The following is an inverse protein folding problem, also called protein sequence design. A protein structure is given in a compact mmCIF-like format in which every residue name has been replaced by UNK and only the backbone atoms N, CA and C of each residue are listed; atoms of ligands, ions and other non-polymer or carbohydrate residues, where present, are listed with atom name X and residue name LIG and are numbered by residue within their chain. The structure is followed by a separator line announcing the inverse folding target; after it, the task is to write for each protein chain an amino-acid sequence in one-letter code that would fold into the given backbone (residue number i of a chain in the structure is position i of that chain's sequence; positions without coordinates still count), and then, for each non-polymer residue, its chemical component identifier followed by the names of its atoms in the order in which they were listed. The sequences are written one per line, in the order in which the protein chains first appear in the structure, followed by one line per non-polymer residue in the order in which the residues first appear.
data_IF_029305932522
#
_entry.id   IF_029305932522
#
_cell.length_a   1.000
_cell.length_b   1.000
_cell.length_c   1.000
_cell.angle_alpha   90.00
_cell.angle_beta   90.00
_cell.angle_gamma   90.00
#
_symmetry.space_group_name_H-M   'P 1'
#
loop_
_entity.id
_entity.type
_entity.pdbx_description
1 polymer ?
#
# COMPACT_ATOMS: atom_id res chain seq x y z
N UNK A 1 -8.22 -4.84 -37.87
CA UNK A 1 -7.15 -5.37 -37.43
C UNK A 1 -7.47 -6.44 -35.97
N UNK A 2 -7.71 -7.49 -36.03
CA UNK A 2 -8.58 -7.91 -34.67
C UNK A 2 -7.37 -8.41 -34.43
N UNK A 3 -6.33 -8.33 -33.13
CA UNK A 3 -5.99 -8.43 -32.62
C UNK A 3 -6.20 -9.40 -31.69
N UNK A 4 -5.58 -10.88 -31.92
CA UNK A 4 -5.92 -11.96 -31.23
C UNK A 4 -5.40 -11.77 -29.82
N UNK A 5 -5.95 -11.81 -28.99
CA UNK A 5 -5.35 -11.60 -27.81
C UNK A 5 -5.43 -13.50 -26.97
N UNK A 6 -4.57 -13.81 -27.91
CA UNK A 6 -3.79 -15.44 -26.69
C UNK A 6 -3.17 -14.87 -26.27
N UNK A 7 -3.84 -15.13 -25.02
CA UNK A 7 -3.26 -14.68 -23.43
C UNK A 7 -4.26 -14.98 -22.54
N UNK A 8 -3.40 -15.86 -21.55
CA UNK A 8 -4.28 -16.38 -20.32
C UNK A 8 -4.78 -14.78 -19.40
N UNK A 9 -5.25 -14.31 -18.33
CA UNK A 9 -5.49 -13.42 -17.79
C UNK A 9 -4.04 -12.52 -17.29
N UNK A 10 -3.93 -11.40 -17.28
CA UNK A 10 -2.78 -10.55 -16.87
C UNK A 10 -1.88 -10.38 -15.62
N UNK A 11 -3.81 -10.54 -15.20
CA UNK A 11 -3.89 -10.19 -13.11
C UNK A 11 -5.44 -10.79 -12.85
N UNK A 12 -5.01 -11.04 -11.63
CA UNK A 12 -6.07 -12.12 -10.66
C UNK A 12 -7.25 -11.23 -10.60
N UNK A 13 -8.51 -11.02 -11.43
CA UNK A 13 -9.69 -10.12 -11.47
C UNK A 13 -10.54 -10.18 -9.91
N UNK A 14 -10.51 -11.64 -9.16
CA UNK A 14 -10.78 -11.61 -7.98
C UNK A 14 -10.36 -11.18 -6.77
N UNK A 15 -9.18 -10.58 -6.85
CA UNK A 15 -8.38 -9.51 -5.99
C UNK A 15 -8.76 -8.34 -5.87
N UNK A 16 -9.55 -7.68 -6.72
CA UNK A 16 -9.67 -6.15 -7.22
C UNK A 16 -10.40 -5.48 -6.26
N UNK A 17 -11.68 -6.34 -5.32
CA UNK A 17 -12.23 -5.47 -4.70
C UNK A 17 -10.87 -4.82 -3.04
N UNK A 18 -10.52 -6.43 -2.68
CA UNK A 18 -9.40 -6.04 -1.76
C UNK A 18 -8.38 -5.24 -2.21
N UNK A 19 -8.01 -4.81 -3.34
CA UNK A 19 -6.68 -3.86 -3.77
C UNK A 19 -7.18 -3.17 -3.61
N UNK A 20 -9.21 -2.43 -3.79
CA UNK A 20 -9.53 -1.29 -3.73
C UNK A 20 -9.38 -0.72 -2.23
N UNK A 21 -9.68 -1.72 -1.39
CA UNK A 21 -9.72 -1.59 0.23
C UNK A 21 -8.65 -1.39 0.46
N UNK A 22 -7.63 -2.06 0.33
CA UNK A 22 -5.82 -1.73 0.74
C UNK A 22 -6.08 -0.60 0.25
N UNK A 23 -5.79 -0.43 -0.93
CA UNK A 23 -5.49 1.55 -1.11
C UNK A 23 -6.01 2.82 -0.43
N UNK A 24 -7.04 2.56 0.47
CA UNK A 24 -7.92 3.07 1.07
C UNK A 24 -7.04 3.33 2.14
N UNK A 25 -6.09 3.35 2.50
CA UNK A 25 -4.73 3.09 3.68
C UNK A 25 -4.28 3.82 3.66
N UNK A 26 -3.87 4.77 2.78
CA UNK A 26 -3.07 5.65 2.11
C UNK A 26 -4.08 6.92 2.41
N UNK A 27 -5.47 7.12 3.00
CA UNK A 27 -6.11 8.05 3.56
C UNK A 27 -6.66 8.12 4.86
N UNK A 28 -6.12 6.77 5.67
CA UNK A 28 -6.80 6.58 6.61
C UNK A 28 -5.86 7.26 7.84
N UNK A 29 -6.05 8.69 8.61
CA UNK A 29 -5.62 8.90 9.44
C UNK A 29 -6.26 8.19 10.62
N UNK A 30 -5.54 8.85 12.13
CA UNK A 30 -5.49 8.87 13.45
C UNK A 30 -5.82 9.68 14.35
N UNK A 31 -6.01 10.32 15.15
CA UNK A 31 -5.56 11.59 15.97
C UNK A 31 -4.74 10.84 16.76
N UNK A 32 -3.68 11.93 16.98
CA UNK A 32 -2.53 11.64 17.65
C UNK A 32 -1.40 10.70 16.94
N UNK A 33 -1.65 10.07 15.92
CA UNK A 33 -0.56 9.47 14.82
C UNK A 33 -0.23 10.25 13.72
N UNK A 34 1.19 10.51 13.35
CA UNK A 34 1.40 11.25 12.19
C UNK A 34 1.53 10.49 10.98
N UNK A 35 0.94 10.48 9.65
CA UNK A 35 1.13 9.99 8.47
C UNK A 35 -0.33 9.18 8.30
N UNK A 36 -0.81 8.89 7.16
CA UNK A 36 -1.46 7.71 7.05
C UNK A 36 -1.07 6.21 7.33
N UNK A 37 -1.68 5.15 7.59
CA UNK A 37 -1.52 3.97 8.06
C UNK A 37 -0.60 3.35 7.05
N UNK A 38 -0.14 3.91 5.62
CA UNK A 38 0.41 3.33 5.16
C UNK A 38 1.47 3.72 5.03
N UNK A 39 1.73 5.21 5.10
CA UNK A 39 3.13 5.93 5.80
C UNK A 39 3.24 5.56 7.05
N UNK A 40 2.83 5.21 7.96
CA UNK A 40 3.44 4.09 9.06
C UNK A 40 3.77 2.71 8.75
N UNK A 41 3.48 2.03 7.92
CA UNK A 41 3.64 0.73 7.87
C UNK A 41 4.97 0.70 6.92
N UNK A 42 5.20 1.66 5.84
CA UNK A 42 6.14 1.82 5.17
C UNK A 42 7.94 2.31 6.08
N UNK A 43 7.29 3.10 7.18
CA UNK A 43 8.52 3.33 8.27
C UNK A 43 8.83 1.85 9.24
N UNK A 44 7.53 1.40 9.56
CA UNK A 44 7.71 0.42 10.18
C UNK A 44 8.48 -1.05 9.55
N UNK A 45 8.55 -1.30 8.15
CA UNK A 45 8.98 -2.24 7.43
C UNK A 45 10.93 -1.82 6.99
N UNK A 46 10.84 -0.38 6.99
CA UNK A 46 12.13 -0.41 7.25
C UNK A 46 12.92 -0.29 8.29
N UNK A 47 11.88 0.37 9.79
CA UNK A 47 12.09 -0.16 11.11
C UNK A 47 13.24 -1.67 11.22
N UNK A 48 11.99 -2.22 10.48
CA UNK A 48 12.22 -3.65 10.86
C UNK A 48 13.66 -4.20 9.97
N UNK A 49 13.59 -3.65 9.41
CA UNK A 49 14.92 -4.49 7.78
C UNK A 49 16.28 -3.72 8.17
N UNK A 50 16.40 -2.33 8.95
CA UNK A 50 17.28 -1.98 9.35
C UNK A 50 17.28 -3.23 11.14
N UNK A 51 16.64 -2.78 11.76
CA UNK A 51 16.59 -3.63 12.85
C UNK A 51 17.33 -4.83 12.91
N UNK A 52 17.40 -5.54 11.66
CA UNK A 52 18.32 -6.86 11.93
C UNK A 52 16.78 -8.05 11.20
N UNK A 53 15.59 -7.41 11.19
CA UNK A 53 14.85 -8.43 10.58
C UNK A 53 14.75 -9.40 9.03
N UNK A 54 15.03 -10.76 8.87
CA UNK A 54 14.59 -10.90 7.79
C UNK A 54 13.98 -10.27 7.04
N UNK A 55 14.01 -10.01 5.19
CA UNK A 55 13.05 -9.98 4.44
C UNK A 55 11.65 -10.42 4.58
N UNK A 56 11.64 -11.80 4.63
CA UNK A 56 10.95 -12.36 4.79
C UNK A 56 10.05 -12.42 5.62
N UNK A 57 10.27 -11.85 6.98
CA UNK A 57 9.45 -11.77 7.92
C UNK A 57 8.76 -10.44 7.71
N UNK A 58 9.58 -9.65 7.42
CA UNK A 58 9.26 -7.82 7.12
C UNK A 58 8.03 -7.86 6.43
N UNK A 59 8.22 -8.88 5.03
CA UNK A 59 7.12 -8.49 3.68
C UNK A 59 5.72 -9.37 4.63
N UNK A 60 5.98 -10.48 5.19
CA UNK A 60 4.57 -11.17 5.65
C UNK A 60 3.96 -10.35 6.91
N UNK A 61 4.63 -9.99 7.67
CA UNK A 61 4.34 -8.99 8.54
C UNK A 61 3.88 -7.70 7.72
N UNK A 62 4.02 -6.70 7.63
CA UNK A 62 3.53 -6.23 6.82
C UNK A 62 2.72 -6.12 5.91
N UNK A 63 2.71 -7.29 5.37
CA UNK A 63 1.28 -7.60 4.91
C UNK A 63 0.10 -7.62 5.28
N UNK A 64 0.26 -8.88 6.17
CA UNK A 64 -0.60 -8.64 6.87
C UNK A 64 -1.01 -7.86 8.24
N UNK A 65 -0.13 -7.18 8.46
CA UNK A 65 -1.01 -5.48 9.14
C UNK A 65 -1.64 -5.08 8.22
N UNK A 66 -1.25 -5.20 7.12
CA UNK A 66 -1.86 -3.89 5.42
C UNK A 66 -3.10 -4.55 5.60
N UNK A 67 -3.64 -5.89 5.16
CA UNK A 67 -4.87 -6.41 5.47
C UNK A 67 -5.48 -6.81 6.31
N UNK A 68 -5.10 -6.85 7.67
CA UNK A 68 -5.84 -6.50 9.03
C UNK A 68 -6.49 -4.81 9.05
N UNK A 69 -5.85 -3.80 8.89
CA UNK A 69 -6.67 -2.88 8.92
C UNK A 69 -6.81 -2.54 7.66
N UNK A 70 -6.97 -3.24 6.63
CA UNK A 70 -8.22 -2.77 5.56
C UNK A 70 -9.63 -2.73 6.01
N UNK A 71 -9.91 -3.43 6.70
CA UNK A 71 -11.64 -3.15 8.04
C UNK A 71 -10.87 -2.75 9.47
N UNK A 72 -9.90 -3.20 10.01
CA UNK A 72 -10.10 -2.52 11.38
C UNK A 72 -9.14 -1.34 11.55
N UNK A 73 -8.99 -0.20 10.05
CA UNK A 73 -8.00 0.90 10.31
C UNK A 73 -6.50 0.82 11.28
N UNK A 74 -7.36 1.39 11.98
CA UNK A 74 -6.20 2.36 13.12
C UNK A 74 -6.12 1.26 14.17
N UNK A 75 -7.11 0.23 14.51
CA UNK A 75 -7.26 -0.76 15.65
C UNK A 75 -5.80 -2.15 15.72
N UNK A 76 -5.01 -1.29 15.86
CA UNK A 76 -3.39 -2.19 15.28
C UNK A 76 -3.32 -2.66 16.80
N UNK A 77 -2.53 -3.77 16.82
CA UNK A 77 -1.96 -3.96 17.94
C UNK A 77 -1.63 -3.63 19.39
N UNK A 78 -0.86 -2.44 19.02
CA UNK A 78 -0.65 -1.40 19.89
C UNK A 78 -1.94 -0.31 20.90
N UNK A 79 -2.68 -0.38 20.03
CA UNK A 79 -4.31 -0.06 20.36
C UNK A 79 -4.71 -1.04 21.04
N UNK A 80 -4.88 -2.02 20.64
CA UNK A 80 -5.52 -2.89 21.65
C UNK A 80 -5.19 -3.46 22.97
N UNK A 81 -3.53 -3.45 22.71
CA UNK A 81 -3.01 -4.00 24.10
C UNK A 81 -3.18 -2.60 25.43
N UNK A 82 -3.06 -1.08 24.92
CA UNK A 82 -3.07 0.23 25.18
C UNK A 82 -4.48 0.26 25.98
N UNK A 83 -6.09 -0.44 25.57
CA UNK A 83 -6.57 -0.03 25.90
C UNK A 83 -7.72 -1.24 26.70
N UNK A 84 -6.36 -2.26 26.99
CA UNK A 84 -6.27 -3.10 27.80
C UNK A 84 -6.57 -4.86 27.42
N UNK A 85 -6.70 -4.66 26.22
CA UNK A 85 -6.88 -6.28 25.70
C UNK A 85 -5.40 -7.27 26.06
N UNK A 86 -5.68 -8.66 26.40
CA UNK A 86 -4.48 -9.30 26.80
C UNK A 86 -3.62 -9.82 25.49
N UNK A 87 -2.86 -10.04 25.06
CA UNK A 87 -2.27 -10.78 23.72
C UNK A 87 -3.06 -11.48 22.72
N UNK A 88 -3.54 -12.56 23.11
CA UNK A 88 -4.61 -13.47 22.50
C UNK A 88 -6.00 -13.02 22.08
N UNK A 89 -6.39 -12.23 22.93
CA UNK A 89 -7.65 -11.57 22.71
C UNK A 89 -7.36 -10.44 20.90
N UNK A 90 -6.49 -9.52 21.58
CA UNK A 90 -5.77 -8.94 20.51
C UNK A 90 -5.38 -9.61 18.99
N UNK A 91 -4.67 -10.29 19.32
CA UNK A 91 -4.51 -11.46 18.23
C UNK A 91 -5.49 -12.06 17.47
N UNK A 92 -6.45 -12.43 18.05
CA UNK A 92 -8.11 -12.75 17.86
C UNK A 92 -9.02 -11.65 17.03
N UNK A 93 -8.65 -10.19 17.47
CA UNK A 93 -9.42 -9.57 16.42
C UNK A 93 -8.43 -8.96 15.59
N UNK A 94 -7.37 -8.89 15.15
CA UNK A 94 -6.59 -8.44 14.15
C UNK A 94 -6.79 -9.95 13.42
N UNK A 95 -6.92 -11.00 13.60
CA UNK A 95 -7.40 -11.98 12.93
C UNK A 95 -8.25 -12.17 12.01
N UNK A 96 -9.66 -11.73 12.98
CA UNK A 96 -11.04 -11.34 12.64
C UNK A 96 -11.20 -10.66 11.18
N UNK A 97 -10.24 -9.21 11.57
CA UNK A 97 -10.03 -8.32 10.11
C UNK A 97 -9.42 -9.26 9.26
N UNK A 98 -8.60 -9.56 9.12
CA UNK A 98 -7.72 -10.26 8.18
C UNK A 98 -8.38 -11.40 7.24
N UNK A 99 -9.22 -11.88 7.65
CA UNK A 99 -9.91 -13.11 7.58
C UNK A 99 -11.32 -12.31 6.64
N UNK A 100 -11.87 -11.48 7.27
CA UNK A 100 -12.69 -10.89 6.47
C UNK A 100 -12.77 -10.22 5.33
N UNK A 101 -11.55 -10.16 4.81
CA UNK A 101 -11.19 -9.58 3.21
C UNK A 101 -10.44 -10.01 2.64
N UNK A 102 -9.78 -11.52 2.95
CA UNK A 102 -8.14 -12.30 2.91
C UNK A 102 -9.34 -13.21 1.43
N UNK A 103 -10.95 -13.98 1.42
CA UNK A 103 -10.77 -15.06 0.71
C UNK A 103 -10.42 -15.12 -0.58
N UNK A 104 -10.33 -14.15 -1.28
CA UNK A 104 -9.47 -14.29 -2.40
C UNK A 104 -8.00 -14.48 -2.84
N UNK A 105 -7.30 -14.39 -1.86
CA UNK A 105 -6.20 -14.50 -1.37
C UNK A 105 -6.02 -15.82 -1.75
N UNK A 106 -4.45 -16.69 -2.27
CA UNK A 106 -4.29 -17.85 -2.37
C UNK A 106 -3.92 -18.28 -1.18
N UNK A 107 -4.14 -19.58 -0.89
CA UNK A 107 -4.53 -20.07 0.67
C UNK A 107 -3.63 -20.53 1.29
N UNK A 108 -2.37 -20.44 0.38
CA UNK A 108 -1.09 -21.01 1.19
C UNK A 108 -0.34 -19.67 1.85
N UNK A 109 -0.46 -18.46 0.51
CA UNK A 109 0.07 -17.36 1.00
C UNK A 109 -0.83 -16.15 2.41
N UNK A 110 -2.33 -16.87 2.49
CA UNK A 110 -3.14 -16.47 3.44
C UNK A 110 -2.83 -17.05 4.61
N UNK A 111 -2.50 -18.60 5.09
CA UNK A 111 -2.30 -19.14 5.82
C UNK A 111 -0.70 -18.77 6.57
N UNK A 112 0.41 -18.67 5.69
CA UNK A 112 1.44 -17.75 6.40
C UNK A 112 1.31 -16.47 6.69
N UNK A 113 0.49 -15.18 6.19
CA UNK A 113 0.31 -14.06 6.82
C UNK A 113 -0.67 -14.35 7.98
N UNK A 114 -1.92 -15.10 8.06
CA UNK A 114 -2.62 -15.25 8.88
C UNK A 114 -1.49 -15.93 10.76
N UNK A 115 -0.60 -16.72 9.75
CA UNK A 115 -0.12 -16.92 11.23
C UNK A 115 0.56 -15.65 11.87
N UNK A 116 1.14 -14.67 11.01
CA UNK A 116 1.93 -13.39 11.88
C UNK A 116 1.14 -12.63 12.88
N UNK A 117 -0.03 -12.59 12.26
CA UNK A 117 -1.44 -12.15 13.26
C UNK A 117 -1.51 -12.53 14.62
N UNK A 118 -1.17 -13.99 14.64
CA UNK A 118 -1.51 -14.72 15.74
C UNK A 118 -0.09 -15.39 16.87
N UNK A 119 0.85 -14.75 16.09
CA UNK A 119 1.75 -15.00 17.01
C UNK A 119 3.14 -13.82 16.48
N UNK A 120 2.85 -12.69 16.76
CA UNK A 120 3.31 -11.35 16.29
C UNK A 120 5.29 -11.39 16.70
N UNK A 121 5.71 -11.56 15.61
CA UNK A 121 7.27 -11.58 15.74
C UNK A 121 7.70 -10.57 17.12
N UNK A 122 9.01 -11.00 17.82
CA UNK A 122 9.46 -9.38 18.15
C UNK A 122 10.59 -8.95 17.84
N UNK A 123 10.13 -8.19 16.58
CA UNK A 123 10.78 -7.39 15.84
C UNK A 123 11.46 -5.89 16.66
N UNK A 124 12.35 -5.77 16.82
CA UNK A 124 12.94 -4.84 17.58
C UNK A 124 13.65 -3.69 16.06
N UNK A 125 12.57 -2.53 16.06
CA UNK A 125 13.05 -1.46 15.16
C UNK A 125 14.57 -1.09 14.96
N UNK A 126 15.07 -1.08 14.03
CA UNK A 126 16.59 -0.25 13.93
C UNK A 126 16.24 1.06 13.42
N UNK A 127 17.02 2.10 13.09
CA UNK A 127 16.83 3.58 13.25
C UNK A 127 16.60 3.36 12.16
N UNK A 128 15.52 4.49 11.86
CA UNK A 128 14.96 5.44 10.60
C UNK A 128 15.97 5.74 9.54
N UNK A 129 16.16 5.40 7.85
CA UNK A 129 16.95 5.90 7.37
C UNK A 129 16.10 7.14 6.95
N UNK A 130 17.27 8.53 6.92
CA UNK A 130 16.58 9.72 6.08
C UNK A 130 15.39 9.47 5.10
N UNK A 131 15.66 8.88 3.78
CA UNK A 131 14.78 8.79 3.00
C UNK A 131 13.33 8.05 3.58
N UNK A 132 13.45 7.37 4.59
CA UNK A 132 11.68 6.81 4.88
C UNK A 132 11.23 8.51 5.12
N UNK A 133 11.92 9.17 5.55
CA UNK A 133 11.06 10.44 6.10
C UNK A 133 11.00 11.21 4.83
N UNK A 134 11.80 11.61 4.03
CA UNK A 134 11.60 12.53 2.67
C UNK A 134 10.95 11.77 1.78
N UNK A 135 10.61 10.50 1.46
CA UNK A 135 9.27 9.81 0.86
C UNK A 135 8.38 10.34 1.08
N UNK A 136 8.19 9.95 2.35
CA UNK A 136 6.92 10.47 3.41
C UNK A 136 6.22 12.02 2.88
N UNK A 137 7.55 12.60 3.08
CA UNK A 137 7.07 14.40 2.68
C UNK A 137 7.17 14.51 1.20
N UNK A 138 7.54 13.62 0.54
CA UNK A 138 7.82 14.11 -0.80
C UNK A 138 5.77 13.55 -1.64
N UNK A 139 5.16 14.48 -1.68
CA UNK A 139 4.09 13.92 -3.05
C UNK A 139 4.44 13.85 -4.59
N UNK A 140 3.98 12.72 -4.80
CA UNK A 140 3.62 11.99 -6.22
C UNK A 140 3.13 13.55 -7.28
N UNK A 141 3.52 13.62 -8.22
CA UNK A 141 3.46 14.42 -9.07
C UNK A 141 1.66 14.82 -9.61
N UNK A 142 0.93 13.88 -9.68
CA UNK A 142 -0.16 13.75 -9.88
C UNK A 142 -0.30 13.13 -11.20
N UNK A 143 -1.65 13.45 -12.17
CA UNK A 143 -1.78 12.95 -13.15
C UNK A 143 -1.22 13.77 -14.40
N UNK A 144 -0.26 13.20 -14.65
CA UNK A 144 0.57 13.80 -15.84
C UNK A 144 0.65 13.77 -17.25
N UNK A 145 0.17 14.30 -18.70
CA UNK A 145 0.99 14.23 -19.99
C UNK A 145 0.94 15.31 -20.26
N UNK A 146 2.48 14.54 -20.96
CA UNK A 146 2.66 15.65 -21.76
C UNK A 146 1.93 16.16 -22.71
N UNK A 147 2.47 17.59 -22.66
CA UNK A 147 1.17 18.68 -23.53
C UNK A 147 -0.08 19.07 -23.23
N UNK A 148 -0.01 18.57 -21.75
CA UNK A 148 -1.48 19.09 -21.37
C UNK A 148 -1.29 19.71 -19.68
N UNK A 149 -2.05 20.58 -19.31
CA UNK A 149 -1.69 20.67 -17.88
C UNK A 149 -1.95 19.55 -16.95
N UNK A 150 -1.35 19.49 -15.20
CA UNK A 150 -1.77 18.35 -14.75
C UNK A 150 -2.66 18.56 -14.07
N UNK A 151 -3.68 17.24 -13.61
CA UNK A 151 -4.31 17.31 -12.78
C UNK A 151 -3.81 16.77 -11.11
N UNK A 152 -3.92 18.00 -10.44
CA UNK A 152 -3.54 18.21 -8.65
C UNK A 152 -4.82 17.02 -7.51
N UNK A 153 -4.93 16.41 -6.91
CA UNK A 153 -5.89 15.76 -6.24
C UNK A 153 -5.28 15.93 -4.85
N UNK A 154 -6.17 16.44 -4.46
CA UNK A 154 -5.99 16.61 -2.69
C UNK A 154 -6.76 15.58 -1.68
N UNK A 155 -6.07 15.11 -0.13
CA UNK A 155 -4.36 15.12 -0.74
C UNK A 155 -3.88 14.51 -1.07
N UNK A 156 -2.91 14.93 -1.75
CA UNK A 156 -1.84 14.37 -2.25
C UNK A 156 -1.44 12.67 -1.92
N UNK A 157 -1.18 11.87 -2.86
CA UNK A 157 -0.48 10.41 -2.65
C UNK A 157 1.12 10.60 -2.25
N UNK A 158 1.77 10.26 -1.06
CA UNK A 158 3.47 10.70 -1.21
C UNK A 158 4.08 9.60 -1.83
N UNK A 159 5.09 9.03 -1.91
CA UNK A 159 6.12 8.00 -2.15
C UNK A 159 5.98 6.86 -1.13
N UNK A 160 6.08 7.29 -0.19
CA UNK A 160 5.90 6.28 0.95
C UNK A 160 4.77 5.32 1.09
N UNK A 161 3.69 6.32 1.02
CA UNK A 161 2.68 5.58 0.67
C UNK A 161 2.03 4.66 -0.70
N UNK A 162 2.75 5.12 -1.81
CA UNK A 162 2.68 4.47 -2.79
C UNK A 162 3.82 3.37 -3.19
N UNK A 163 4.46 3.36 -2.42
CA UNK A 163 5.72 1.82 -2.21
C UNK A 163 5.70 0.73 -1.43
N UNK A 164 4.80 1.43 -0.13
CA UNK A 164 4.10 0.20 0.42
C UNK A 164 2.89 -0.33 0.13
N UNK A 165 1.89 0.29 -0.60
CA UNK A 165 0.80 -0.28 -1.43
C UNK A 165 1.51 -1.07 -2.52
N UNK A 166 2.25 -0.83 -3.45
CA UNK A 166 3.20 -1.59 -4.35
C UNK A 166 3.61 -2.76 -3.48
N UNK A 167 4.10 -2.69 -2.59
CA UNK A 167 5.16 -3.76 -2.24
C UNK A 167 3.76 -4.66 -1.70
N UNK A 168 3.07 -4.45 -0.87
CA UNK A 168 1.64 -5.24 0.07
C UNK A 168 0.96 -5.99 -1.35
N UNK A 169 0.59 -5.57 -2.37
CA UNK A 169 0.22 -5.57 -3.67
C UNK A 169 0.98 -6.71 -4.50
N UNK A 170 2.35 -6.86 -4.30
CA UNK A 170 3.21 -7.50 -4.97
C UNK A 170 3.36 -8.68 -4.32
N UNK A 171 3.30 -8.74 -2.98
CA UNK A 171 3.34 -9.48 -1.86
C UNK A 171 2.01 -10.63 -2.30
N UNK A 172 0.84 -10.04 -2.50
CA UNK A 172 -0.63 -10.88 -2.61
C UNK A 172 -0.84 -11.07 -3.46
N UNK A 173 -0.36 -10.49 -4.91
CA UNK A 173 0.03 -10.82 -6.48
C UNK A 173 1.09 -12.03 -6.67
N UNK A 174 2.17 -12.09 -6.41
CA UNK A 174 2.85 -12.70 -5.65
C UNK A 174 2.60 -14.40 -6.61
N UNK A 175 1.81 -15.24 -6.02
CA UNK A 175 1.20 -16.65 -6.12
C UNK A 175 0.63 -16.83 -7.28
N UNK A 176 -0.04 -15.75 -8.03
CA UNK A 176 -0.36 -15.63 -9.17
C UNK A 176 0.81 -15.65 -10.54
N UNK A 177 2.01 -15.07 -10.31
CA UNK A 177 3.12 -14.76 -11.02
C UNK A 177 3.83 -16.07 -10.90
N UNK A 178 3.82 -16.44 -10.16
CA UNK A 178 4.67 -17.58 -9.60
C UNK A 178 6.54 -16.83 -8.90
N UNK A 179 6.05 -15.48 -8.40
CA UNK A 179 7.26 -14.93 -8.08
C UNK A 179 7.99 -14.91 -6.48
N UNK A 180 8.54 -15.20 -6.06
CA UNK A 180 8.86 -15.15 -4.46
C UNK A 180 8.50 -13.48 -4.42
N UNK A 181 7.39 -13.37 -3.47
CA UNK A 181 7.45 -12.66 -2.68
C UNK A 181 7.91 -11.66 -1.57
N UNK A 182 9.09 -12.37 -1.29
CA UNK A 182 10.33 -11.45 -0.63
C UNK A 182 10.71 -10.63 -1.41
N UNK A 183 11.13 -10.81 -2.52
CA UNK A 183 12.01 -10.48 -3.51
C UNK A 183 11.22 -9.28 -4.27
N UNK A 184 9.95 -8.85 -4.45
CA UNK A 184 9.07 -8.39 -5.18
C UNK A 184 8.54 -7.63 -3.90
N UNK A 185 8.72 -7.49 -2.80
CA UNK A 185 8.21 -6.76 -1.60
C UNK A 185 9.60 -6.01 -1.43
N UNK A 186 11.03 -6.56 -1.40
CA UNK A 186 11.58 -5.24 -1.16
C UNK A 186 12.29 -4.51 -2.72
N UNK A 187 11.81 -5.28 -3.71
CA UNK A 187 12.38 -4.35 -4.53
C UNK A 187 11.00 -2.81 -4.88
N UNK A 188 9.78 -3.07 -4.58
CA UNK A 188 8.57 -2.22 -4.73
C UNK A 188 8.99 -1.35 -3.36
N UNK A 189 9.68 -1.73 -2.18
CA UNK A 189 9.68 -0.75 -0.75
C UNK A 189 10.78 0.12 -1.28
N UNK A 190 11.38 -0.16 -2.39
CA UNK A 190 12.97 1.19 -3.38
C UNK A 190 12.51 1.51 -4.15
N UNK A 191 11.67 1.18 -4.97
CA UNK A 191 12.14 1.70 -6.61
C UNK A 191 11.57 3.14 -6.91
N UNK A 192 11.10 3.24 -5.63
CA UNK A 192 10.94 5.30 -5.80
C UNK A 192 12.19 5.58 -4.63
N UNK A 193 13.08 4.91 -4.10
CA UNK A 193 14.55 5.44 -3.98
C UNK A 193 14.90 7.14 -4.32
N UNK A 194 15.49 7.38 -5.67
CA UNK A 194 15.37 8.41 -6.74
C UNK A 194 14.54 9.43 -6.21
N UNK A 195 13.57 9.34 -5.70
CA UNK A 195 12.51 10.54 -5.52
C UNK A 195 12.66 11.06 -3.95
N UNK A 196 13.46 10.03 -2.61
CA UNK A 196 14.24 11.04 -2.04
C UNK A 196 14.96 12.14 -1.74
N UNK A 197 15.56 12.40 -2.66
CA UNK A 197 16.13 13.60 -3.41
C UNK A 197 15.93 14.35 -4.53
N UNK A 198 14.97 13.40 -5.63
CA UNK A 198 14.85 14.34 -6.93
C UNK A 198 13.32 14.17 -6.65
N UNK A 199 13.12 15.32 -6.75
CA UNK A 199 11.51 16.01 -6.70
C UNK A 199 10.68 15.38 -7.81
N UNK A 200 9.65 14.72 -7.57
CA UNK A 200 8.58 14.05 -8.44
C UNK A 200 8.00 15.10 -9.46
N UNK A 201 8.56 14.95 -10.97
CA UNK A 201 8.36 16.25 -11.68
C UNK A 201 7.01 15.20 -12.57
N UNK A 202 7.07 14.02 -12.48
CA UNK A 202 5.78 13.25 -13.35
C UNK A 202 6.45 13.21 -14.94
N UNK A 203 5.73 12.53 -15.57
CA UNK A 203 6.09 12.30 -17.22
C UNK A 203 6.62 13.21 -17.69
N UNK A 204 5.86 14.52 -17.88
CA UNK A 204 6.63 15.39 -18.63
C UNK A 204 7.78 16.54 -18.12
N UNK A 205 7.70 15.93 -16.90
CA UNK A 205 9.02 16.84 -16.29
C UNK A 205 10.46 15.57 -16.73
N UNK A 206 10.09 14.38 -16.24
CA UNK A 206 10.89 13.18 -17.12
C UNK A 206 11.24 13.31 -18.49
N UNK A 207 10.26 13.77 -19.74
CA UNK A 207 10.36 14.20 -20.87
C UNK A 207 11.04 14.75 -20.98
N UNK A 208 11.35 16.14 -20.45
CA UNK A 208 12.31 17.09 -20.59
C UNK A 208 13.60 17.38 -19.76
N UNK A 209 13.67 16.07 -19.28
CA UNK A 209 15.62 15.56 -18.20
C UNK A 209 16.01 14.65 -19.40
N UNK A 210 15.12 14.14 -20.05
CA UNK A 210 15.73 13.64 -21.63
C UNK A 210 16.79 12.48 -21.21
N UNK A 211 17.75 12.73 -21.85
CA UNK A 211 19.06 11.82 -21.09
C UNK A 211 19.55 12.08 -20.14
N UNK A 212 19.62 13.36 -19.12
CA UNK A 212 19.95 13.45 -17.97
C UNK A 212 19.13 12.70 -16.90
N UNK A 213 17.72 12.35 -17.44
CA UNK A 213 17.09 11.45 -16.40
C UNK A 213 17.48 10.41 -15.91
N UNK A 214 18.06 9.38 -16.46
CA UNK A 214 18.59 8.10 -15.64
C UNK A 214 19.86 8.30 -14.99
N UNK A 215 20.98 8.81 -15.45
CA UNK A 215 21.91 9.56 -14.43
C UNK A 215 22.02 10.10 -13.04
N UNK A 216 21.20 10.91 -13.30
CA UNK A 216 20.60 11.65 -12.01
C UNK A 216 19.71 10.54 -11.07
N UNK A 217 18.32 10.00 -12.03
CA UNK A 217 17.97 8.45 -10.71
C UNK A 217 18.67 7.73 -10.52
N UNK A 218 19.90 7.29 -11.12
CA UNK A 218 20.84 6.19 -10.81
C UNK A 218 21.70 6.94 -9.37
N UNK A 219 21.91 8.49 -9.62
CA UNK A 219 22.71 8.81 -8.66
C UNK A 219 22.05 9.04 -7.37
N UNK A 220 20.69 9.99 -7.67
CA UNK A 220 19.83 9.94 -6.31
C UNK A 220 19.32 8.61 -5.74
N UNK A 221 19.03 7.88 -6.58
CA UNK A 221 18.78 6.27 -5.71
C UNK A 221 20.44 5.91 -4.90
N UNK A 222 21.45 6.17 -5.49
CA UNK A 222 22.98 6.00 -5.10
C UNK A 222 22.99 6.47 -3.66
N UNK A 223 22.40 7.43 -3.35
CA UNK A 223 22.33 7.90 -2.06
C UNK A 223 21.47 8.08 -1.13
N UNK A 224 19.97 7.23 -1.19
CA UNK A 224 19.21 6.42 -0.72
C UNK A 224 19.92 5.07 -0.15
N UNK A 225 20.66 4.64 -1.10
CA UNK A 225 21.29 3.14 -0.27
C UNK A 225 22.27 3.48 -0.06
N UNK A 226 23.16 4.56 -0.02
CA UNK A 226 24.09 4.77 1.26
C UNK A 226 23.85 4.95 2.55
N UNK A 227 22.74 5.31 2.79
CA UNK A 227 22.12 5.57 4.27
C UNK A 227 21.84 4.04 4.92
N UNK A 228 21.93 2.85 3.92
CA UNK A 228 21.58 0.97 4.40
C UNK A 228 23.10 0.71 4.95
N UNK A 229 23.10 -0.04 5.79
CA UNK A 229 24.23 -0.73 5.93
C UNK A 229 24.71 -2.03 4.98
N UNK A 230 26.10 -2.21 4.69
CA UNK A 230 26.11 -3.13 3.86
C UNK A 230 25.48 -3.84 3.38
N UNK A 231 24.91 -4.93 4.28
CA UNK A 231 24.56 -6.46 3.94
C UNK A 231 22.73 -6.15 3.56
N UNK A 232 22.57 -5.17 4.40
CA UNK A 232 20.76 -4.54 4.05
C UNK A 232 21.07 -3.86 2.80
N UNK A 233 22.11 -2.96 2.55
CA UNK A 233 21.96 -2.18 0.90
C UNK A 233 22.46 -3.55 -0.17
N UNK A 234 23.00 -4.63 -0.01
CA UNK A 234 23.47 -5.58 -1.09
C UNK A 234 22.44 -6.54 -1.18
N UNK A 235 21.39 -6.46 -0.50
CA UNK A 235 20.15 -7.48 -0.52
C UNK A 235 19.43 -6.54 -1.27
N UNK A 236 19.01 -5.18 -1.03
CA UNK A 236 17.98 -4.37 -1.57
C UNK A 236 18.59 -3.72 -3.14
N UNK A 237 19.44 -3.81 -3.29
CA UNK A 237 20.16 -3.24 -4.79
C UNK A 237 20.36 -4.58 -5.95
N UNK A 238 20.08 -5.85 -4.69
CA UNK A 238 19.89 -7.41 -5.67
C UNK A 238 18.19 -7.31 -5.76
N UNK A 239 17.55 -7.22 -4.97
CA UNK A 239 15.92 -7.24 -5.35
C UNK A 239 15.60 -5.85 -6.28
N UNK A 240 16.17 -4.52 -6.63
CA UNK A 240 15.88 -3.54 -7.54
C UNK A 240 16.33 -3.88 -8.80
N UNK A 241 17.06 -5.28 -9.22
CA UNK A 241 17.35 -6.03 -10.36
C UNK A 241 16.14 -5.98 -10.89
N UNK A 242 15.18 -6.40 -10.42
CA UNK A 242 13.75 -6.99 -11.35
C UNK A 242 13.09 -5.82 -11.50
N UNK A 243 13.28 -4.51 -11.19
CA UNK A 243 12.42 -3.22 -11.75
C UNK A 243 12.54 -2.69 -13.18
N UNK A 244 13.84 -2.86 -14.14
CA UNK A 244 13.61 -2.16 -15.31
C UNK A 244 12.90 -3.28 -16.62
N UNK A 245 12.29 -4.39 -16.17
CA UNK A 245 11.27 -5.13 -17.20
C UNK A 245 10.27 -6.15 -16.70
N UNK A 246 9.48 -6.83 -17.35
CA UNK A 246 8.66 -7.97 -16.93
C UNK A 246 9.06 -9.27 -17.61
N UNK A 247 10.60 -9.65 -17.86
CA UNK A 247 10.91 -10.68 -18.12
C UNK A 247 10.94 -11.82 -16.79
N UNK A 248 11.20 -11.24 -15.33
CA UNK A 248 10.84 -12.27 -14.66
C UNK A 248 9.27 -12.37 -14.05
N UNK A 249 8.84 -13.06 -13.33
CA UNK A 249 7.97 -13.94 -12.52
C UNK A 249 7.77 -12.41 -11.57
N UNK A 250 8.96 -11.99 -10.56
CA UNK A 250 8.52 -10.92 -10.13
C UNK A 250 8.85 -9.44 -10.19
N UNK A 251 9.28 -9.51 -11.73
CA UNK A 251 9.25 -7.82 -12.73
C UNK A 251 7.57 -7.96 -13.05
N UNK A 252 7.06 -9.02 -13.13
CA UNK A 252 4.97 -9.26 -13.74
C UNK A 252 4.78 -8.47 -12.42
N UNK A 253 4.80 -9.23 -11.45
CA UNK A 253 3.99 -9.37 -9.77
C UNK A 253 4.40 -7.49 -9.50
N UNK A 254 5.43 -6.61 -9.81
CA UNK A 254 6.25 -5.46 -9.74
C UNK A 254 5.14 -4.50 -10.13
N UNK A 255 5.32 -5.18 -11.82
CA UNK A 255 5.07 -4.11 -12.91
C UNK A 255 3.85 -3.94 -12.73
N UNK A 256 2.71 -5.31 -12.29
CA UNK A 256 1.16 -5.40 -12.43
C UNK A 256 0.90 -4.59 -10.93
N UNK A 257 1.58 -4.77 -9.69
CA UNK A 257 1.46 -4.16 -8.54
C UNK A 257 1.39 -2.46 -8.68
N UNK A 258 2.65 -2.60 -8.91
CA UNK A 258 2.48 -0.42 -9.26
C UNK A 258 1.74 -0.06 -10.48
N UNK A 259 1.04 -0.74 -11.45
CA UNK A 259 0.38 -0.20 -12.50
C UNK A 259 -0.95 0.22 -11.62
N UNK A 260 -1.57 -1.07 -11.05
CA UNK A 260 -2.91 -1.49 -10.24
C UNK A 260 -3.00 0.12 -9.60
N UNK A 261 -1.98 -0.01 -8.29
CA UNK A 261 -1.68 1.32 -7.42
C UNK A 261 -2.50 2.27 -8.20
N UNK A 262 -1.30 2.78 -8.75
CA UNK A 262 -1.44 4.06 -9.56
C UNK A 262 -3.22 4.38 -10.33
N UNK A 263 -3.68 3.32 -10.59
CA UNK A 263 -4.78 3.81 -10.87
C UNK A 263 -5.86 3.31 -10.29
N UNK A 264 -5.57 2.99 -9.43
CA UNK A 264 -6.97 2.61 -8.06
C UNK A 264 -6.77 3.74 -7.25
N UNK A 265 -5.44 5.09 -7.50
CA UNK A 265 -5.08 6.15 -6.92
C UNK A 265 -6.40 7.07 -7.12
N UNK A 266 -6.21 6.83 -8.44
CA UNK A 266 -6.93 8.17 -9.18
C UNK A 266 -8.48 7.53 -9.40
N UNK A 267 -8.88 6.33 -9.47
CA UNK A 267 -10.18 5.89 -9.07
C UNK A 267 -10.51 6.32 -7.48
N UNK A 268 -10.00 6.51 -6.51
CA UNK A 268 -10.32 6.67 -5.29
C UNK A 268 -11.15 8.11 -5.80
N UNK A 269 -9.88 9.27 -6.03
CA UNK A 269 -10.87 10.25 -5.84
C UNK A 269 -11.89 10.37 -7.19
N UNK A 270 -12.17 9.83 -8.04
CA UNK A 270 -13.15 9.22 -8.75
C UNK A 270 -14.58 8.79 -8.53
N UNK A 271 -14.22 7.75 -7.93
CA UNK A 271 -15.30 7.11 -6.63
C UNK A 271 -16.43 8.02 -5.50
N UNK A 272 -15.28 9.23 -4.76
CA UNK A 272 -15.55 10.03 -4.26
C UNK A 272 -16.84 11.09 -5.21
N UNK A 273 -16.11 11.62 -5.93
CA UNK A 273 -16.64 12.11 -6.58
C UNK A 273 -17.83 11.85 -7.04
N UNK A 274 -18.30 10.47 -7.45
CA UNK A 274 -19.23 10.14 -8.15
C UNK A 274 -19.56 9.29 -7.18
N UNK A 275 -19.88 9.68 -5.49
CA UNK A 275 -20.90 9.62 -4.68
C UNK A 275 -22.24 10.45 -4.99
N UNK A 276 -23.22 9.20 -4.49
CA UNK A 276 -24.79 10.14 -4.45
C UNK A 276 -25.36 9.49 -3.03
N UNK A 277 -26.48 10.50 -2.54
CA UNK A 277 -26.95 10.41 -1.57
C UNK A 277 -27.85 8.90 -1.62
N UNK A 278 -28.30 8.39 -2.35
CA UNK A 278 -29.05 6.88 -2.78
C UNK A 278 -27.77 5.77 -2.01
N UNK A 279 -26.62 6.13 -3.15
CA UNK A 279 -25.12 5.04 -2.50
C UNK A 279 -24.79 5.30 -0.88
N UNK A 280 -24.98 6.55 -0.29
CA UNK A 280 -24.75 6.69 0.99
C UNK A 280 -25.24 6.24 2.17
N UNK A 281 -26.98 6.16 1.78
CA UNK A 281 -27.87 5.95 2.50
C UNK A 281 -28.46 4.64 2.58
N UNK A 282 -28.46 3.99 1.38
CA UNK A 282 -29.20 2.79 0.96
C UNK A 282 -28.06 1.90 0.62
N UNK A 283 -27.39 1.77 0.27
CA UNK A 283 -25.94 1.05 -0.02
C UNK A 283 -25.07 1.10 1.30
N UNK A 284 -24.45 2.31 1.76
CA UNK A 284 -23.36 2.02 2.68
C UNK A 284 -24.23 2.17 4.27
N UNK A 285 -25.51 2.60 4.15
CA UNK A 285 -26.31 2.78 5.80
C UNK A 285 -25.49 3.42 6.33
N UNK A 286 -25.33 4.49 5.75
CA UNK A 286 -24.99 5.67 6.86
C UNK A 286 -25.58 5.91 7.94
N UNK A 287 -26.83 5.51 8.36
CA UNK A 287 -27.61 5.38 9.22
C UNK A 287 -27.74 4.02 9.33
N UNK A 288 -26.97 3.44 10.45
CA UNK A 288 -27.16 2.35 10.19
C UNK A 288 -27.72 1.45 11.49
N UNK A 289 -28.17 0.28 11.46
CA UNK A 289 -29.09 -0.11 12.51
C UNK A 289 -28.73 -0.02 14.04
N UNK A 290 -29.21 0.30 15.07
CA UNK A 290 -28.76 0.25 15.96
C UNK A 290 -30.17 0.30 17.25
N UNK A 291 -29.83 1.03 18.55
CA UNK A 291 -31.11 0.88 19.27
C UNK A 291 -31.90 2.06 19.40
N UNK A 292 -31.89 3.07 18.27
CA UNK A 292 -32.06 4.31 18.15
C UNK A 292 -32.75 4.51 16.58
N UNK A 293 -32.72 3.67 15.76
CA UNK A 293 -32.74 3.81 14.72
C UNK A 293 -34.28 4.25 14.10
N UNK A 294 -35.44 3.86 14.56
CA UNK A 294 -36.29 4.64 14.72
C UNK A 294 -36.52 5.72 14.33
N UNK A 295 -35.96 6.54 16.03
CA UNK A 295 -35.71 7.89 16.00
C UNK A 295 -35.07 8.26 14.87
N UNK A 296 -33.91 7.86 14.52
CA UNK A 296 -32.95 8.73 13.45
C UNK A 296 -33.91 8.83 12.09
N UNK A 297 -34.48 7.55 11.89
CA UNK A 297 -35.39 7.49 10.59
C UNK A 297 -36.76 8.75 10.50
N UNK A 298 -37.23 9.00 11.83
CA UNK A 298 -38.26 9.99 11.74
C UNK A 298 -37.31 11.09 11.69
N UNK A 299 -36.32 11.55 12.23
CA UNK A 299 -35.68 12.62 12.17
C UNK A 299 -35.25 13.05 10.49
N UNK A 300 -34.84 11.75 9.98
CA UNK A 300 -34.91 12.43 8.68
C UNK A 300 -36.29 12.40 7.55
N UNK A 301 -36.88 11.61 8.08
CA UNK A 301 -38.20 12.27 7.25
C UNK A 301 -39.32 13.12 7.57
N UNK A 302 -39.11 13.99 8.90
CA UNK A 302 -39.56 15.27 9.45
C UNK A 302 -38.51 16.53 8.69
N UNK A 303 -37.18 16.19 8.47
CA UNK A 303 -36.23 17.12 8.05
C UNK A 303 -36.58 17.21 5.94
N UNK A 304 -37.26 16.45 5.67
CA UNK A 304 -37.38 15.95 4.25
C UNK A 304 -35.88 15.94 3.72
N UNK A 305 -35.14 15.08 4.22
CA UNK A 305 -33.73 14.58 4.32
C UNK A 305 -33.95 12.92 3.84
N UNK A 306 -33.31 13.32 2.61
CA UNK A 306 -33.62 11.46 1.71
C UNK A 306 -32.91 10.53 2.30
#
# INVERSE_FOLDING_TARGET
MTMSLEGGPAAPLALRPLLVELNDLKRVHAAGRTGSIAERLFAQGWGALTGGASAEDVALDITAKALAAARLCDLDAAFLAAVGLDPAAASGVLVAGFDAVTDSVDTALRDRLRARLREPGGVVPGPLPGFVSALAHQPRAGVTCPGKPRILLEPPENHAEHCLMVAVYGVVLSPFYRADPTLVFLAAMSHHFHNAAMPDAGFTGEMLLGEHLLPIMARTTQWALDELDPALRETVARARAVLPDDATAEGRAFHAADCIDRVLQIAQHLRAAGLTMGTVLDEMELVHAGPVKEFHDRVLTDMHIP
#
